data_IF_578029830816
#
_entry.id   IF_578029830816
#
_cell.length_a   1.000
_cell.length_b   1.000
_cell.length_c   1.000
_cell.angle_alpha   90.00
_cell.angle_beta   90.00
_cell.angle_gamma   90.00
#
_symmetry.space_group_name_H-M   'P 1'
#
loop_
_entity.id
_entity.type
_entity.pdbx_description
1 polymer ?
#
# COMPACT_ATOMS: atom_id res chain seq x y z
N UNK A 1 -1.02 -14.03 2.48
CA UNK A 1 -2.19 -13.71 1.79
C UNK A 1 -3.43 -12.72 2.26
N UNK A 2 -2.93 -12.40 3.19
CA UNK A 2 -3.95 -10.90 4.17
C UNK A 2 -3.51 -10.23 3.92
N UNK A 3 -2.29 -9.60 3.38
CA UNK A 3 -1.19 -8.15 3.34
C UNK A 3 -2.06 -7.69 2.16
N UNK A 4 -2.59 -7.77 1.30
CA UNK A 4 -3.17 -7.42 -0.23
C UNK A 4 -4.14 -6.81 0.26
N UNK A 5 -5.66 -7.67 1.27
CA UNK A 5 -6.50 -7.10 1.82
C UNK A 5 -6.16 -6.16 2.72
N UNK A 6 -5.50 -6.08 3.50
CA UNK A 6 -5.24 -5.22 4.55
C UNK A 6 -4.79 -3.73 3.75
N UNK A 7 -3.56 -4.18 2.82
CA UNK A 7 -3.35 -2.84 1.97
C UNK A 7 -4.24 -2.30 1.22
N UNK A 8 -5.38 -2.66 0.42
CA UNK A 8 -6.40 -2.38 -0.22
C UNK A 8 -7.38 -1.61 1.19
N UNK A 9 -7.45 -2.19 2.12
CA UNK A 9 -8.17 -1.37 3.23
C UNK A 9 -7.48 0.15 3.89
N UNK A 10 -6.01 -0.11 4.00
CA UNK A 10 -5.71 0.93 4.08
C UNK A 10 -5.31 2.04 3.55
N UNK A 11 -5.16 1.73 2.03
CA UNK A 11 -5.64 2.45 0.76
C UNK A 11 -6.99 3.24 0.50
N UNK A 12 -7.98 1.87 1.03
CA UNK A 12 -9.48 2.99 0.84
C UNK A 12 -9.99 3.64 1.91
N UNK A 13 -9.36 3.65 3.04
CA UNK A 13 -9.06 4.90 4.68
C UNK A 13 -8.78 5.83 4.08
N UNK A 14 -7.76 5.77 3.51
CA UNK A 14 -6.52 7.26 3.15
C UNK A 14 -7.34 8.12 2.26
N UNK A 15 -7.70 7.24 0.85
CA UNK A 15 -8.48 7.43 -0.31
C UNK A 15 -9.54 7.76 0.16
N UNK A 16 -10.63 7.81 0.73
CA UNK A 16 -11.61 7.64 0.55
C UNK A 16 -12.26 6.37 -0.41
N UNK A 17 -11.55 5.86 -1.35
CA UNK A 17 -12.16 5.00 -2.71
C UNK A 17 -12.78 4.01 -1.25
N UNK A 18 -13.80 3.22 -2.58
CA UNK A 18 -14.21 1.97 -2.11
C UNK A 18 -13.29 0.81 -2.08
N UNK A 19 -12.90 -0.04 -1.44
CA UNK A 19 -12.28 -1.08 -1.39
C UNK A 19 -12.84 -1.91 -2.65
N UNK A 20 -13.54 -2.44 -3.29
CA UNK A 20 -14.42 -2.64 -4.60
C UNK A 20 -13.69 -1.39 -5.43
N UNK A 21 -13.40 -0.61 -5.48
CA UNK A 21 -13.06 0.15 -6.79
C UNK A 21 -11.35 0.44 -7.02
N UNK A 22 -11.09 -0.05 -5.45
CA UNK A 22 -8.95 -0.89 -5.73
C UNK A 22 -8.97 -1.59 -6.31
N UNK A 23 -8.38 -1.51 -8.03
CA UNK A 23 -8.12 -2.62 -8.16
C UNK A 23 -6.33 -2.65 -8.24
N UNK A 24 -6.34 -4.17 -7.46
CA UNK A 24 -4.45 -4.90 -7.25
C UNK A 24 -3.74 -4.53 -7.98
N UNK A 25 -3.69 -3.97 -9.35
CA UNK A 25 -2.79 -3.76 -10.11
C UNK A 25 -2.83 -2.26 -10.70
N UNK A 26 -3.66 -1.42 -9.79
CA UNK A 26 -4.02 0.20 -10.00
C UNK A 26 -2.75 0.57 -9.38
N UNK A 27 -2.21 1.74 -10.25
CA UNK A 27 -1.44 2.49 -9.76
C UNK A 27 -1.65 3.69 -8.67
N UNK A 28 -0.94 3.29 -7.40
CA UNK A 28 -1.16 4.32 -6.19
C UNK A 28 -1.34 5.35 -6.62
N UNK A 29 -0.56 6.27 -7.76
CA UNK A 29 -1.01 7.73 -8.14
C UNK A 29 -2.48 7.83 -8.88
N UNK A 30 -3.08 6.53 -9.57
CA UNK A 30 -4.11 6.71 -10.02
C UNK A 30 -5.24 6.58 -8.67
N UNK A 31 -5.16 5.86 -7.45
CA UNK A 31 -6.20 5.74 -6.16
C UNK A 31 -6.06 7.56 -6.13
N UNK A 32 -5.87 8.75 -6.22
CA UNK A 32 -5.52 9.82 -5.12
C UNK A 32 -4.63 9.68 -3.93
N UNK A 33 -3.51 8.58 -4.29
CA UNK A 33 -2.67 8.88 -3.83
C UNK A 33 -1.81 10.25 -3.30
N UNK A 34 -1.23 11.12 -2.82
CA UNK A 34 -0.33 11.69 -2.49
C UNK A 34 0.52 11.53 -1.91
N UNK A 35 1.82 12.38 -1.62
CA UNK A 35 2.95 11.89 -0.81
C UNK A 35 2.81 11.74 0.45
N UNK A 36 1.98 12.54 1.12
CA UNK A 36 1.15 12.63 2.14
C UNK A 36 0.76 10.86 2.46
N UNK A 37 0.07 10.45 1.82
CA UNK A 37 -1.04 9.44 1.72
C UNK A 37 0.23 8.19 1.95
N UNK A 38 1.04 8.55 0.88
CA UNK A 38 2.60 7.44 0.99
C UNK A 38 2.78 7.36 2.21
N UNK A 39 3.28 8.25 2.87
CA UNK A 39 3.91 8.11 3.94
C UNK A 39 3.27 8.16 5.45
N UNK A 40 1.88 7.74 5.54
CA UNK A 40 1.12 7.38 6.34
C UNK A 40 0.48 5.99 5.87
N UNK A 41 0.30 5.80 4.83
CA UNK A 41 0.58 4.06 4.10
C UNK A 41 2.19 3.57 4.76
N UNK A 42 3.17 3.78 4.43
CA UNK A 42 4.14 3.47 4.68
C UNK A 42 4.48 3.35 6.29
N UNK A 43 4.14 4.13 7.01
CA UNK A 43 4.02 4.09 8.44
C UNK A 43 2.89 3.03 9.14
N UNK A 44 1.93 2.69 8.64
CA UNK A 44 0.67 1.87 8.64
C UNK A 44 1.42 0.57 8.82
N UNK A 45 2.33 0.42 7.11
CA UNK A 45 2.63 -0.95 6.82
C UNK A 45 3.37 -1.32 7.53
N UNK A 46 4.19 -0.61 8.03
CA UNK A 46 5.93 -0.58 9.10
C UNK A 46 5.02 -1.31 10.03
N UNK A 47 4.02 -0.71 10.73
CA UNK A 47 3.16 -1.35 12.22
C UNK A 47 2.43 -2.66 11.83
N UNK A 48 1.79 -2.71 10.47
CA UNK A 48 1.33 -3.76 10.79
C UNK A 48 2.40 -5.19 10.14
N UNK A 49 3.07 -4.91 9.68
CA UNK A 49 4.09 -6.13 8.92
C UNK A 49 5.19 -5.90 10.05
N UNK A 50 5.55 -5.18 10.70
CA UNK A 50 6.96 -5.41 11.60
C UNK A 50 8.14 -5.01 11.00
N UNK A 51 7.76 -4.71 9.50
CA UNK A 51 9.12 -4.50 8.68
C UNK A 51 9.57 -3.02 8.66
N UNK A 52 10.20 -2.98 8.95
CA UNK A 52 10.91 -1.26 9.26
C UNK A 52 12.51 -1.02 9.13
N UNK A 53 12.95 -0.01 8.07
CA UNK A 53 12.30 0.55 7.63
C UNK A 53 11.58 0.69 6.04
N UNK A 54 10.43 1.39 5.90
CA UNK A 54 10.21 0.91 4.55
C UNK A 54 10.15 2.70 4.08
N UNK A 55 10.46 2.79 2.68
CA UNK A 55 10.88 4.08 2.59
C UNK A 55 9.96 4.47 1.19
N UNK A 56 9.55 5.72 0.95
CA UNK A 56 7.97 6.11 0.09
C UNK A 56 8.95 5.50 -1.25
N UNK A 57 10.05 5.46 -1.82
CA UNK A 57 11.06 4.83 -2.83
C UNK A 57 10.37 3.70 -3.40
N UNK A 58 10.04 2.97 -2.36
CA UNK A 58 9.31 1.56 -2.47
C UNK A 58 7.90 1.72 -3.22
N UNK A 59 7.08 2.32 -2.55
CA UNK A 59 5.57 2.76 -3.38
C UNK A 59 5.62 3.19 -5.33
N UNK A 60 6.97 3.92 -5.47
CA UNK A 60 7.55 4.52 -6.74
C UNK A 60 7.93 2.67 -7.48
N UNK A 61 8.82 2.34 -7.04
CA UNK A 61 8.75 1.00 -7.27
C UNK A 61 8.02 -0.32 -7.67
N UNK A 62 7.53 -0.07 -6.24
CA UNK A 62 6.14 -1.39 -6.03
C UNK A 62 4.93 -0.21 -6.03
N UNK A 63 4.47 0.05 -7.23
CA UNK A 63 3.23 1.24 -7.91
C UNK A 63 1.99 0.65 -7.54
N UNK A 64 2.19 -0.99 -7.05
CA UNK A 64 0.42 -1.29 -7.13
C UNK A 64 0.66 -1.97 -5.85
N UNK A 65 -1.24 -2.48 -5.26
CA UNK A 65 -0.86 -3.04 -4.23
C UNK A 65 -0.69 -4.74 -4.42
N UNK A 66 -0.94 -5.29 -5.49
CA UNK A 66 -0.35 -6.70 -5.79
C UNK A 66 1.34 -6.40 -5.56
N UNK A 67 1.96 -5.50 -6.52
CA UNK A 67 3.23 -5.20 -6.27
C UNK A 67 3.93 -5.32 -5.02
N UNK A 68 3.51 -4.15 -4.08
CA UNK A 68 3.84 -4.06 -2.74
C UNK A 68 3.40 -5.74 -1.91
N UNK A 69 2.16 -6.16 -1.78
CA UNK A 69 2.07 -6.98 -1.18
C UNK A 69 3.04 -7.81 -1.41
N UNK A 70 3.13 -8.54 -2.56
CA UNK A 70 4.28 -9.68 -3.24
C UNK A 70 5.68 -9.18 -2.18
N UNK A 71 5.86 -8.01 -2.48
CA UNK A 71 7.06 -7.44 -1.77
C UNK A 71 7.03 -7.58 -0.39
N UNK A 72 6.30 -7.34 0.15
CA UNK A 72 6.17 -7.79 2.12
C UNK A 72 5.77 -9.09 2.07
N UNK A 73 5.54 -9.76 1.33
CA UNK A 73 4.91 -11.09 1.71
C UNK A 73 6.47 -11.87 1.43
N UNK A 74 7.54 -11.41 0.34
CA UNK A 74 8.66 -11.95 0.22
C UNK A 74 9.97 -11.62 1.64
N UNK A 75 8.96 -10.65 2.62
CA UNK A 75 9.71 -10.18 3.51
C UNK A 75 9.32 -10.85 4.87
N UNK A 76 8.21 -11.29 4.84
CA UNK A 76 7.16 -11.77 6.40
C UNK A 76 7.77 -13.86 6.50
#
# INVERSE_FOLDING_TARGET
>A
MDTKLKLTELISDETGLAASEISGDENFENLNMDSLSVVSLAFELEKLTGIEPIEPGLFIEYNTVNKLATWVDSRQ
#
